data_IF_939613099809
#
_entry.id   IF_939613099809
#
_cell.length_a   1.000
_cell.length_b   1.000
_cell.length_c   1.000
_cell.angle_alpha   90.00
_cell.angle_beta   90.00
_cell.angle_gamma   90.00
#
_symmetry.space_group_name_H-M   'P 1'
#
loop_
_entity.id
_entity.type
_entity.pdbx_description
1 polymer ?
#
# COMPACT_ATOMS: atom_id res chain seq x y z
N UNK A 1 2.80 12.48 4.71
CA UNK A 1 3.89 12.68 4.33
C UNK A 1 5.19 11.90 5.36
N UNK A 2 6.35 11.20 5.29
CA UNK A 2 6.89 10.80 6.14
C UNK A 2 8.61 11.59 6.10
N UNK A 3 8.54 11.57 6.89
CA UNK A 3 10.27 12.52 7.14
C UNK A 3 10.83 11.34 8.00
N UNK A 4 12.13 11.55 7.32
CA UNK A 4 13.36 10.25 7.85
C UNK A 4 14.58 11.34 7.81
N UNK A 5 15.66 10.74 9.05
CA UNK A 5 16.69 10.79 9.49
C UNK A 5 17.34 9.70 9.13
N UNK A 6 18.40 9.56 8.04
CA UNK A 6 18.49 8.22 7.67
C UNK A 6 17.14 7.46 7.44
N UNK A 7 17.60 6.41 8.47
CA UNK A 7 16.92 5.52 8.31
C UNK A 7 15.74 5.02 9.17
N UNK A 8 15.68 6.32 9.88
CA UNK A 8 14.43 6.75 10.99
C UNK A 8 13.76 7.39 10.75
N UNK A 9 12.29 6.90 10.64
CA UNK A 9 11.09 7.80 10.73
C UNK A 9 11.02 8.75 11.62
N UNK A 10 11.22 10.00 11.74
CA UNK A 10 11.19 11.28 12.42
C UNK A 10 9.46 12.02 12.51
N UNK A 11 9.46 11.87 11.58
CA UNK A 11 7.95 12.05 11.25
C UNK A 11 7.07 11.23 10.47
N UNK A 12 5.28 11.36 10.79
CA UNK A 12 4.23 11.70 9.76
C UNK A 12 3.22 11.82 10.05
N UNK A 13 2.65 12.61 8.91
CA UNK A 13 1.61 13.30 9.11
C UNK A 13 0.70 12.97 7.85
N UNK A 14 -0.54 12.80 8.06
CA UNK A 14 -1.42 12.51 7.11
C UNK A 14 -2.25 13.79 6.64
N UNK A 15 -2.12 14.21 5.52
CA UNK A 15 -3.04 15.51 5.18
C UNK A 15 -3.98 14.83 4.34
N UNK A 16 -5.46 15.53 4.15
CA UNK A 16 -6.58 15.64 3.77
C UNK A 16 -6.30 15.83 2.24
N UNK A 17 -5.60 17.34 2.69
CA UNK A 17 -4.79 17.77 1.12
C UNK A 17 -4.28 19.28 1.42
N UNK A 18 -2.75 18.29 1.04
CA UNK A 18 -1.79 19.09 1.07
C UNK A 18 -1.74 20.67 0.19
N UNK A 19 -1.20 21.66 0.55
CA UNK A 19 -1.11 22.69 0.38
C UNK A 19 0.46 23.67 0.37
N UNK A 20 0.73 24.63 -0.03
CA UNK A 20 1.84 25.21 0.01
C UNK A 20 2.77 25.66 1.10
N UNK A 21 1.65 26.31 1.93
CA UNK A 21 1.90 26.46 3.65
C UNK A 21 2.70 25.19 3.99
N UNK A 22 1.56 24.09 4.25
CA UNK A 22 2.49 22.93 4.80
C UNK A 22 3.64 22.20 4.38
N UNK A 23 3.85 22.38 3.06
CA UNK A 23 5.39 22.25 2.74
C UNK A 23 6.54 23.08 3.23
N UNK A 24 6.10 24.38 3.13
CA UNK A 24 7.17 25.20 4.13
C UNK A 24 7.15 25.33 5.39
N UNK A 25 5.91 25.22 5.88
CA UNK A 25 5.78 24.52 7.25
C UNK A 25 6.69 23.54 7.85
N UNK A 26 6.97 22.65 7.05
CA UNK A 26 7.34 21.38 6.94
C UNK A 26 9.31 21.58 7.10
N UNK A 27 9.35 22.32 5.88
CA UNK A 27 10.79 22.81 5.46
C UNK A 27 11.60 23.82 6.33
N UNK A 28 10.37 24.37 7.16
CA UNK A 28 11.10 25.43 8.01
C UNK A 28 11.38 24.64 9.29
N UNK A 29 10.78 23.36 9.61
CA UNK A 29 10.96 22.48 11.11
C UNK A 29 12.24 22.03 10.87
N UNK A 30 12.79 21.44 9.42
CA UNK A 30 13.67 20.35 9.35
C UNK A 30 15.07 20.79 8.62
N UNK A 31 14.76 22.07 8.49
CA UNK A 31 15.87 23.00 8.50
C UNK A 31 16.37 22.96 6.43
N UNK A 32 16.13 22.32 6.04
CA UNK A 32 16.73 21.31 4.50
C UNK A 32 16.43 19.95 4.68
N UNK A 33 15.93 19.75 3.44
CA UNK A 33 15.74 18.48 2.95
C UNK A 33 16.93 17.84 1.81
N UNK A 34 17.68 16.90 2.25
CA UNK A 34 18.71 16.52 1.05
C UNK A 34 18.07 15.67 0.05
N UNK A 35 16.83 15.23 -0.23
CA UNK A 35 16.49 14.32 -0.68
C UNK A 35 14.24 14.41 -0.40
N UNK A 36 13.55 14.22 -1.81
CA UNK A 36 12.39 14.62 -1.52
C UNK A 36 11.83 13.40 -3.07
N UNK A 37 10.77 12.66 -2.46
CA UNK A 37 10.40 11.61 -3.29
C UNK A 37 9.14 11.70 -3.46
N UNK A 38 8.61 12.13 -4.02
CA UNK A 38 6.75 11.80 -4.26
C UNK A 38 6.67 10.66 -4.89
N UNK A 39 5.52 10.14 -4.50
CA UNK A 39 5.50 8.38 -4.86
C UNK A 39 3.51 8.78 -5.08
N UNK A 40 2.87 8.79 -5.78
CA UNK A 40 1.37 8.72 -6.36
C UNK A 40 0.97 8.01 -7.32
N UNK A 41 -0.40 7.31 -7.24
CA UNK A 41 -1.08 6.46 -8.33
C UNK A 41 -1.97 7.31 -8.85
N UNK A 42 -2.40 8.74 -8.54
CA UNK A 42 -3.04 9.50 -9.36
C UNK A 42 -2.20 10.76 -9.38
N UNK A 43 -2.16 10.54 -11.25
CA UNK A 43 -1.71 11.98 -12.25
C UNK A 43 -1.52 13.11 -11.85
N UNK A 44 -2.81 13.41 -11.19
CA UNK A 44 -3.51 14.70 -10.89
C UNK A 44 -3.17 14.82 -9.73
N UNK A 45 -2.88 14.20 -8.64
CA UNK A 45 -2.20 14.78 -7.62
C UNK A 45 -0.67 14.59 -7.88
N UNK A 46 -0.16 13.77 -8.21
CA UNK A 46 1.32 13.97 -8.95
C UNK A 46 1.91 15.10 -8.94
N UNK A 47 0.73 15.97 -10.24
CA UNK A 47 1.19 17.03 -10.71
C UNK A 47 1.09 18.23 -9.92
N UNK A 48 -0.23 18.00 -9.06
CA UNK A 48 -0.44 19.09 -8.10
C UNK A 48 0.59 19.59 -7.24
N UNK A 49 1.08 17.83 -6.67
CA UNK A 49 2.20 18.43 -5.60
C UNK A 49 3.39 18.80 -5.96
N UNK A 50 4.34 18.24 -7.40
CA UNK A 50 5.27 18.75 -8.13
C UNK A 50 5.13 19.84 -8.58
N UNK A 51 4.13 20.94 -8.99
CA UNK A 51 4.16 21.81 -8.94
C UNK A 51 4.13 23.01 -7.92
N UNK A 52 3.79 22.17 -6.73
CA UNK A 52 4.25 22.91 -4.96
C UNK A 52 5.73 23.31 -4.93
N UNK A 53 6.18 22.13 -5.38
CA UNK A 53 7.65 22.14 -4.96
C UNK A 53 8.36 22.83 -6.17
N UNK A 54 8.16 22.89 -7.53
CA UNK A 54 8.46 23.62 -8.51
C UNK A 54 8.60 25.51 -8.15
N UNK A 55 7.18 26.15 -7.34
CA UNK A 55 7.34 27.01 -6.87
C UNK A 55 7.50 27.83 -5.56
N UNK A 56 8.39 26.54 -5.03
CA UNK A 56 9.39 26.64 -3.84
C UNK A 56 10.63 26.56 -4.39
N UNK A 57 11.10 26.19 -5.66
CA UNK A 57 12.51 26.04 -5.75
C UNK A 57 12.98 24.77 -5.25
N UNK A 58 12.38 23.71 -5.31
CA UNK A 58 13.18 22.64 -3.97
C UNK A 58 12.69 21.43 -5.28
N UNK A 59 13.85 20.62 -5.29
CA UNK A 59 14.34 19.61 -6.13
C UNK A 59 14.03 18.12 -5.67
N UNK A 60 12.89 17.53 -6.43
CA UNK A 60 12.17 16.46 -5.96
C UNK A 60 12.90 15.57 -6.86
N UNK A 61 12.28 13.81 -6.61
CA UNK A 61 12.39 12.68 -7.76
C UNK A 61 10.90 12.59 -7.45
N UNK A 62 10.19 12.34 -8.68
CA UNK A 62 9.00 10.98 -9.26
C UNK A 62 8.90 9.80 -9.01
N UNK A 63 8.79 8.98 -8.18
CA UNK A 63 9.21 7.95 -8.42
C UNK A 63 8.53 7.12 -9.62
N UNK A 64 9.02 6.25 -10.25
CA UNK A 64 8.78 5.87 -11.14
C UNK A 64 9.45 4.64 -11.46
N UNK A 65 9.14 3.59 -12.19
CA UNK A 65 9.78 2.30 -12.72
C UNK A 65 11.22 2.08 -13.45
N UNK A 66 11.87 3.27 -13.56
CA UNK A 66 12.93 4.24 -13.95
C UNK A 66 13.92 4.94 -13.53
N UNK A 67 13.21 4.52 -12.06
CA UNK A 67 13.88 5.18 -10.59
C UNK A 67 15.12 4.45 -10.54
N UNK A 68 16.24 4.92 -10.03
CA UNK A 68 17.27 3.75 -9.32
C UNK A 68 17.23 3.03 -8.14
N UNK A 69 16.40 1.96 -8.39
CA UNK A 69 15.76 0.68 -8.08
C UNK A 69 16.96 -0.30 -7.34
N UNK A 70 16.92 -0.50 -5.95
CA UNK A 70 17.80 -1.73 -5.38
C UNK A 70 17.36 -2.93 -6.17
N UNK A 71 16.81 -3.19 -6.66
CA UNK A 71 16.13 -4.60 -7.26
C UNK A 71 15.73 -4.31 -8.91
N UNK A 72 15.74 -5.34 -9.85
CA UNK A 72 15.36 -4.77 -11.03
C UNK A 72 13.93 -5.20 -11.02
N UNK A 73 12.94 -4.56 -11.86
CA UNK A 73 11.18 -5.14 -12.36
C UNK A 73 11.64 -6.05 -13.75
N UNK A 74 11.21 -7.19 -13.81
CA UNK A 74 10.79 -8.06 -14.67
C UNK A 74 9.36 -7.91 -14.94
N UNK A 75 8.77 -6.80 -14.66
CA UNK A 75 7.22 -6.81 -14.94
C UNK A 75 7.09 -6.82 -16.62
N UNK A 76 6.12 -7.20 -17.38
CA UNK A 76 6.05 -7.20 -18.75
C UNK A 76 5.55 -6.35 -18.81
N UNK A 77 4.73 -5.27 -18.49
CA UNK A 77 4.22 -3.38 -18.67
C UNK A 77 4.61 -2.60 -17.29
N UNK A 78 5.56 -2.07 -17.39
CA UNK A 78 6.57 -1.61 -16.20
C UNK A 78 6.02 -0.58 -16.39
N UNK A 79 5.81 0.60 -17.37
CA UNK A 79 4.81 1.46 -17.41
C UNK A 79 3.47 1.83 -17.35
N UNK A 80 2.89 0.82 -16.51
CA UNK A 80 1.50 0.74 -15.96
C UNK A 80 1.87 0.10 -14.30
N UNK A 81 2.69 0.00 -14.09
CA UNK A 81 3.56 -0.50 -12.67
C UNK A 81 3.09 0.17 -11.73
N UNK A 82 1.95 0.67 -10.43
CA UNK A 82 1.50 1.33 -9.50
C UNK A 82 2.73 1.79 -8.57
N UNK A 83 3.31 2.92 -8.78
CA UNK A 83 4.29 3.83 -7.67
C UNK A 83 4.75 2.97 -6.14
N UNK A 84 2.90 2.67 -6.07
CA UNK A 84 2.69 2.15 -4.31
C UNK A 84 3.25 0.55 -4.14
N UNK A 85 3.67 -0.09 -4.91
CA UNK A 85 4.18 -1.53 -5.47
C UNK A 85 5.52 -1.18 -5.31
N UNK A 86 5.88 -0.51 -6.29
CA UNK A 86 7.46 0.01 -6.44
C UNK A 86 7.81 0.23 -4.86
N UNK A 87 7.60 1.18 -4.50
CA UNK A 87 7.50 1.88 -2.74
C UNK A 87 7.92 0.92 -1.93
N UNK A 88 6.72 -0.05 -1.53
CA UNK A 88 6.50 -1.32 -0.55
C UNK A 88 7.47 -2.28 -1.06
N UNK A 89 7.86 -2.31 -2.10
CA UNK A 89 9.29 -3.47 -2.65
C UNK A 89 10.45 -2.71 -2.31
N UNK A 90 10.62 -1.55 -2.60
CA UNK A 90 11.64 -1.23 -2.07
C UNK A 90 11.68 -1.10 -0.33
N UNK A 91 10.37 -0.14 0.09
CA UNK A 91 10.72 -0.35 1.60
C UNK A 91 10.94 -2.03 2.58
N UNK A 92 10.43 -3.02 1.61
CA UNK A 92 10.78 -4.34 1.42
C UNK A 92 12.18 -4.79 1.63
N UNK A 93 12.47 -4.29 0.39
CA UNK A 93 14.16 -4.45 0.01
C UNK A 93 15.03 -3.35 1.29
N UNK A 94 14.83 -2.50 1.97
CA UNK A 94 15.63 -1.52 2.62
C UNK A 94 15.60 -2.26 4.21
N UNK A 95 14.70 -3.02 4.35
CA UNK A 95 14.33 -3.24 6.17
C UNK A 95 15.60 -4.91 5.78
N UNK A 96 15.31 -5.61 4.98
CA UNK A 96 15.52 -7.46 4.70
C UNK A 96 16.92 -7.56 3.77
N UNK A 97 17.07 -6.56 3.11
CA UNK A 97 17.91 -6.88 1.87
C UNK A 97 17.75 -7.50 0.50
N UNK A 98 18.60 -8.34 0.05
CA UNK A 98 18.85 -9.08 -1.35
C UNK A 98 17.86 -10.57 -0.04
N UNK A 99 17.01 -11.04 -1.05
CA UNK A 99 16.10 -11.99 -0.47
C UNK A 99 14.75 -12.58 -1.66
N UNK A 100 14.02 -13.18 -0.88
CA UNK A 100 12.68 -14.16 -1.72
C UNK A 100 11.34 -13.08 -0.70
N UNK A 101 10.74 -12.32 -0.98
CA UNK A 101 9.59 -11.15 -0.64
C UNK A 101 8.32 -11.59 -1.37
N UNK A 102 7.46 -12.09 -0.21
CA UNK A 102 6.00 -11.28 -0.80
C UNK A 102 5.67 -10.25 0.05
N UNK A 103 5.59 -9.36 -0.43
CA UNK A 103 5.14 -8.18 0.05
C UNK A 103 3.48 -7.82 -0.30
N UNK A 104 2.96 -7.70 0.86
CA UNK A 104 1.28 -7.46 0.97
C UNK A 104 0.98 -6.17 1.43
N UNK A 105 0.33 -5.69 0.80
CA UNK A 105 -0.05 -4.16 1.02
C UNK A 105 -1.77 -4.17 1.07
N UNK A 106 -2.46 -4.21 2.34
CA UNK A 106 -3.69 -4.03 2.68
C UNK A 106 -4.51 -2.54 2.65
N UNK A 107 -4.79 -2.18 1.47
CA UNK A 107 -4.80 -0.90 1.41
C UNK A 107 -6.65 -0.76 0.64
N UNK A 108 -6.71 0.13 -0.24
CA UNK A 108 -8.20 0.06 -0.89
C UNK A 108 -8.16 -1.17 -2.07
N UNK A 109 -7.12 -1.48 -2.25
CA UNK A 109 -7.13 -2.72 -2.99
C UNK A 109 -6.00 -3.51 -1.86
N UNK A 110 -6.20 -4.88 -2.08
CA UNK A 110 -4.55 -5.62 -1.58
C UNK A 110 -4.07 -5.86 -2.92
N UNK A 111 -2.45 -5.80 -2.42
CA UNK A 111 -1.48 -6.29 -3.46
C UNK A 111 -0.33 -7.74 -2.47
N UNK A 112 -0.28 -8.32 -3.81
CA UNK A 112 0.63 -9.51 -3.51
C UNK A 112 1.87 -9.50 -4.62
N UNK A 113 2.94 -8.70 -4.49
CA UNK A 113 3.96 -8.41 -4.82
C UNK A 113 5.14 -9.76 -4.35
N UNK A 114 5.95 -10.38 -5.70
CA UNK A 114 7.08 -11.49 -5.52
C UNK A 114 8.47 -10.56 -5.84
N UNK A 115 8.89 -10.59 -4.98
CA UNK A 115 10.69 -10.03 -5.28
C UNK A 115 11.26 -11.51 -4.64
N UNK A 116 11.71 -11.91 -6.10
CA UNK A 116 13.04 -13.29 -6.13
C UNK A 116 14.80 -13.16 -6.46
N UNK A 117 15.51 -12.54 -5.67
CA UNK A 117 16.63 -12.76 -5.86
C UNK A 117 16.97 -11.69 -6.59
N UNK A 118 15.84 -10.63 -5.50
CA UNK A 118 16.64 -8.55 -6.17
C UNK A 118 15.63 -8.33 -7.53
N UNK A 119 14.61 -9.44 -8.04
CA UNK A 119 13.82 -9.39 -9.24
C UNK A 119 12.67 -9.34 -8.83
N UNK A 120 11.96 -7.79 -8.95
CA UNK A 120 10.19 -7.77 -9.02
C UNK A 120 9.38 -9.14 -10.66
N UNK A 121 9.22 -9.88 -9.86
CA UNK A 121 8.75 -10.75 -11.03
C UNK A 121 7.20 -10.87 -11.55
N UNK A 122 6.66 -10.03 -10.43
CA UNK A 122 5.10 -9.55 -10.52
C UNK A 122 4.48 -9.53 -9.42
N UNK A 123 3.14 -9.66 -9.40
CA UNK A 123 1.90 -10.06 -8.58
C UNK A 123 0.89 -9.88 -8.84
N UNK A 124 -0.01 -9.51 -7.72
CA UNK A 124 -1.29 -9.83 -8.01
C UNK A 124 -2.42 -8.49 -7.31
N UNK A 125 -3.22 -8.27 -7.95
CA UNK A 125 -3.87 -7.17 -7.30
C UNK A 125 -5.76 -7.58 -7.05
N UNK A 126 -6.05 -7.14 -6.25
CA UNK A 126 -7.41 -7.83 -5.08
C UNK A 126 -8.74 -6.49 -4.51
N UNK A 127 -9.50 -6.59 -4.86
CA UNK A 127 -10.65 -5.58 -3.87
C UNK A 127 -9.76 -5.91 -2.25
N UNK A 128 -10.08 -4.93 -1.85
CA UNK A 128 -9.09 -4.89 0.01
C UNK A 128 -11.00 -4.71 0.77
N UNK A 129 -11.05 -4.90 1.53
CA UNK A 129 -12.34 -5.11 2.60
C UNK A 129 -13.69 -3.98 2.27
N UNK A 130 -13.18 -2.86 2.48
CA UNK A 130 -14.27 -2.00 1.78
C UNK A 130 -14.55 -1.96 0.82
N UNK A 131 -13.91 -2.31 -0.18
CA UNK A 131 -14.48 -2.57 -2.02
C UNK A 131 -15.05 -3.60 -2.32
N UNK A 132 -15.23 -5.16 -1.57
CA UNK A 132 -16.24 -6.44 -1.56
C UNK A 132 -17.05 -5.69 -1.02
N UNK A 133 -17.11 -4.89 0.53
CA UNK A 133 -18.54 -4.50 0.93
C UNK A 133 -19.33 -3.97 0.19
N UNK A 134 -18.58 -2.43 -0.54
CA UNK A 134 -18.99 -1.42 -1.48
C UNK A 134 -19.89 -2.13 -2.71
N UNK A 135 -19.25 -2.72 -3.15
CA UNK A 135 -19.29 -4.10 -4.12
C UNK A 135 -20.42 -4.81 -3.82
N UNK A 136 -20.71 -5.73 -2.53
CA UNK A 136 -21.84 -6.20 -2.80
C UNK A 136 -22.85 -5.09 -2.20
N UNK A 137 -23.20 -3.92 -1.60
CA UNK A 137 -24.09 -3.38 -1.47
C UNK A 137 -24.59 -2.81 -3.34
N UNK A 138 -23.68 -2.21 -3.84
CA UNK A 138 -23.90 -1.75 -5.17
C UNK A 138 -24.28 -2.89 -6.06
N UNK A 139 -24.28 -3.38 -6.54
CA UNK A 139 -24.37 -4.71 -7.47
C UNK A 139 -25.08 -5.90 -7.09
N UNK A 140 -25.88 -5.50 -5.73
CA UNK A 140 -26.69 -6.38 -5.07
C UNK A 140 -28.39 -5.20 -4.69
N UNK A 141 -29.66 -6.15 -5.21
CA UNK A 141 -31.02 -5.15 -4.96
C UNK A 141 -30.90 -4.91 -3.24
N UNK A 142 -30.59 -5.99 -2.49
CA UNK A 142 -31.08 -5.77 -1.16
C UNK A 142 -30.13 -6.28 -0.21
N UNK A 143 -28.48 -5.87 -0.26
CA UNK A 143 -27.23 -5.61 0.68
C UNK A 143 -27.54 -4.61 1.16
N UNK A 144 -27.04 -3.93 2.40
CA UNK A 144 -27.21 -3.44 3.29
C UNK A 144 -25.53 -2.54 2.95
N UNK A 145 -25.55 -1.08 2.93
CA UNK A 145 -23.96 -0.14 2.80
C UNK A 145 -23.96 -0.33 3.68
N UNK A 146 -22.53 -1.26 3.79
CA UNK A 146 -21.29 -1.13 5.28
C UNK A 146 -19.85 -0.47 5.19
N UNK A 147 -19.77 0.05 6.05
CA UNK A 147 -18.36 0.36 6.61
C UNK A 147 -17.34 -0.38 7.66
N UNK A 148 -16.09 -0.28 7.30
CA UNK A 148 -15.08 -1.36 7.70
C UNK A 148 -14.75 -0.66 9.30
N UNK A 149 -14.88 0.64 9.23
CA UNK A 149 -14.69 1.43 10.80
C UNK A 149 -16.09 0.94 11.48
N UNK A 150 -17.30 1.77 11.29
CA UNK A 150 -18.52 1.83 11.82
C UNK A 150 -19.42 0.32 11.92
N UNK A 151 -19.35 -0.49 10.97
CA UNK A 151 -19.92 -1.83 11.08
C UNK A 151 -19.41 -3.09 11.54
N UNK A 152 -17.67 -2.85 11.90
CA UNK A 152 -17.10 -3.51 12.31
C UNK A 152 -17.69 -4.72 13.77
N UNK A 153 -17.95 -6.41 13.19
CA UNK A 153 -18.72 -7.08 13.95
C UNK A 153 -17.49 -7.81 14.38
N UNK A 154 -17.77 -8.63 15.25
CA UNK A 154 -16.51 -9.60 16.17
C UNK A 154 -16.39 -10.72 15.03
N UNK A 155 -14.92 -10.21 14.50
CA UNK A 155 -14.46 -11.08 13.42
C UNK A 155 -14.17 -12.74 14.00
N UNK A 156 -14.29 -13.01 15.07
CA UNK A 156 -13.53 -14.09 15.63
C UNK A 156 -14.35 -15.54 15.42
N UNK A 157 -15.53 -15.38 14.92
CA UNK A 157 -16.28 -16.07 14.56
C UNK A 157 -16.25 -15.79 12.89
N UNK A 158 -15.91 -16.72 11.92
CA UNK A 158 -16.15 -16.61 10.70
C UNK A 158 -17.37 -16.97 9.87
N UNK A 159 -18.57 -17.50 10.49
CA UNK A 159 -19.62 -17.74 10.45
C UNK A 159 -20.62 -16.29 10.60
N UNK A 160 -21.22 -16.09 9.84
CA UNK A 160 -22.14 -14.56 10.09
C UNK A 160 -23.66 -15.42 10.16
N UNK A 161 -24.22 -14.41 10.74
CA UNK A 161 -25.74 -15.43 11.41
C UNK A 161 -26.55 -13.83 11.46
N UNK A 162 -26.18 -13.06 10.98
CA UNK A 162 -26.82 -11.79 10.66
C UNK A 162 -26.90 -11.59 8.81
N UNK A 163 -27.45 -10.75 8.50
CA UNK A 163 -26.78 -10.21 6.62
C UNK A 163 -25.72 -9.34 6.94
N UNK A 164 -25.48 -8.45 7.95
CA UNK A 164 -24.72 -7.86 8.34
C UNK A 164 -23.08 -8.02 8.98
N UNK A 165 -23.02 -9.30 9.45
CA UNK A 165 -22.30 -9.92 10.00
C UNK A 165 -22.06 -11.27 8.73
N UNK A 166 -22.52 -11.86 7.62
CA UNK A 166 -22.10 -11.90 6.99
C UNK A 166 -21.55 -11.63 5.39
N UNK A 167 -21.97 -10.44 5.50
CA UNK A 167 -21.45 -9.58 4.46
C UNK A 167 -20.13 -9.45 5.24
N UNK A 168 -19.86 -8.90 6.49
CA UNK A 168 -18.66 -8.39 7.36
C UNK A 168 -17.69 -9.76 6.78
N UNK A 169 -17.73 -10.79 7.70
CA UNK A 169 -17.30 -11.94 7.91
C UNK A 169 -16.48 -12.60 6.21
N UNK A 170 -17.88 -12.78 5.56
CA UNK A 170 -17.05 -13.07 4.06
C UNK A 170 -16.37 -12.05 3.64
N UNK A 171 -16.29 -10.86 3.67
CA UNK A 171 -15.08 -9.87 2.94
C UNK A 171 -13.77 -9.83 3.56
N UNK A 172 -14.03 -9.96 5.08
CA UNK A 172 -12.66 -9.70 6.19
C UNK A 172 -11.96 -11.42 6.00
N UNK A 173 -12.53 -12.54 6.48
CA UNK A 173 -12.01 -13.76 5.99
C UNK A 173 -11.65 -14.10 4.65
N UNK A 174 -12.39 -13.70 3.97
CA UNK A 174 -12.01 -13.47 2.51
C UNK A 174 -10.55 -13.59 1.94
N UNK A 175 -10.22 -12.18 2.77
CA UNK A 175 -9.06 -11.65 2.44
C UNK A 175 -8.06 -12.38 3.69
N UNK A 176 -8.33 -12.55 4.73
CA UNK A 176 -7.47 -13.79 5.35
C UNK A 176 -7.07 -14.75 4.76
N UNK A 177 -7.94 -15.46 4.24
CA UNK A 177 -7.82 -16.84 3.48
C UNK A 177 -7.04 -16.62 1.95
N UNK A 178 -7.32 -15.18 1.05
CA UNK A 178 -6.19 -15.25 0.27
C UNK A 178 -4.62 -15.14 0.46
N UNK A 179 -4.56 -13.91 1.77
CA UNK A 179 -3.16 -13.86 2.07
C UNK A 179 -2.60 -15.02 2.73
N UNK A 180 -3.34 -16.37 3.16
CA UNK A 180 -2.50 -17.49 3.80
C UNK A 180 -2.74 -18.36 2.38
N UNK A 181 -3.36 -18.12 1.63
CA UNK A 181 -3.63 -18.82 0.19
C UNK A 181 -2.32 -18.56 -0.70
N UNK A 182 -1.69 -17.24 -0.86
CA UNK A 182 -0.93 -16.83 -1.67
C UNK A 182 0.67 -16.99 -0.16
N UNK A 183 0.82 -16.71 0.61
CA UNK A 183 1.94 -17.22 1.43
C UNK A 183 1.98 -18.64 1.43
N UNK A 184 1.24 -19.59 1.40
CA UNK A 184 1.40 -21.17 1.38
C UNK A 184 2.03 -21.20 0.03
N UNK A 185 1.04 -20.78 -0.95
CA UNK A 185 1.70 -21.49 -2.54
C UNK A 185 2.79 -20.67 -3.26
N UNK A 186 3.14 -19.30 -2.39
CA UNK A 186 4.94 -18.77 -2.82
C UNK A 186 5.75 -19.56 -1.98
N UNK A 187 5.47 -20.07 -0.32
CA UNK A 187 6.58 -20.87 -0.22
C UNK A 187 7.02 -21.63 -0.21
N UNK A 188 5.99 -22.56 -1.02
CA UNK A 188 6.31 -23.93 -1.60
C UNK A 188 7.09 -24.01 -2.63
N UNK A 189 6.96 -22.95 -3.29
CA UNK A 189 7.77 -22.17 -4.74
C UNK A 189 9.14 -22.01 -4.88
N UNK A 190 9.58 -21.00 -3.40
CA UNK A 190 10.34 -20.12 -3.38
C UNK A 190 11.19 -20.10 -1.73
N UNK A 191 12.43 -20.45 -1.88
CA UNK A 191 12.71 -21.06 -0.93
C UNK A 191 13.12 -19.70 0.13
N UNK A 192 13.06 -19.77 1.48
CA UNK A 192 13.27 -18.69 2.53
C UNK A 192 12.19 -17.72 2.10
N UNK A 193 11.25 -18.15 1.95
CA UNK A 193 10.48 -16.35 1.43
C UNK A 193 9.84 -15.88 2.54
N UNK A 194 10.35 -14.65 3.07
CA UNK A 194 9.61 -13.98 3.88
C UNK A 194 8.50 -13.38 3.58
N UNK A 195 7.75 -13.06 4.13
CA UNK A 195 6.05 -12.28 3.65
C UNK A 195 5.97 -11.08 4.77
N UNK A 196 6.18 -9.98 3.87
CA UNK A 196 5.86 -8.58 4.81
C UNK A 196 4.54 -7.84 4.42
N UNK A 197 4.35 -7.55 5.30
CA UNK A 197 2.75 -6.78 5.61
C UNK A 197 2.64 -5.53 5.64
N UNK A 198 1.90 -4.75 5.24
CA UNK A 198 1.74 -3.09 5.14
C UNK A 198 -0.03 -2.49 4.90
N UNK A 199 0.28 -1.51 4.98
CA UNK A 199 -1.09 -0.83 4.40
C UNK A 199 -2.19 -0.70 5.72
N UNK A 200 -3.25 0.17 5.68
CA UNK A 200 -3.90 0.83 6.39
C UNK A 200 -4.43 -0.46 6.93
N UNK A 201 -5.02 -1.18 7.00
CA UNK A 201 -5.77 -2.65 7.58
C UNK A 201 -5.50 -2.83 8.84
N UNK A 202 -4.07 -2.77 9.04
CA UNK A 202 -3.21 -3.76 9.90
C UNK A 202 -3.44 -2.61 11.17
N UNK A 203 -4.23 -1.35 11.12
CA UNK A 203 -4.44 -1.25 12.70
C UNK A 203 -5.49 -1.28 12.85
N UNK A 204 -6.22 -2.44 12.51
CA UNK A 204 -7.42 -3.33 12.97
C UNK A 204 -7.41 -3.94 13.66
N UNK A 205 -6.96 -3.92 15.34
CA UNK A 205 -6.77 -4.89 16.37
C UNK A 205 -7.37 -6.34 15.55
N UNK A 206 -6.05 -7.40 14.71
CA UNK A 206 -6.75 -8.70 14.32
C UNK A 206 -6.90 -9.85 15.90
#
# INVERSE_FOLDING_TARGET
>A
IAVFNRNQLVKHIVFEHINKSDIENLISQFNLFEHIIISSVSIEEESRIASLFDKIGIKYHLLSYKSPLPFTIDYLTPETLGKDRIAALAGAYAIEGIGNYLVIDCGTCNTYDLLVDGHFIGGNIAPGIQMRLDAMHQLTAALPQLHIVSDKTNATNPLGETTKSAMWNGAYWGVINEINGYIEHYSQKYKNLKTILTGGLFNIEV
#
